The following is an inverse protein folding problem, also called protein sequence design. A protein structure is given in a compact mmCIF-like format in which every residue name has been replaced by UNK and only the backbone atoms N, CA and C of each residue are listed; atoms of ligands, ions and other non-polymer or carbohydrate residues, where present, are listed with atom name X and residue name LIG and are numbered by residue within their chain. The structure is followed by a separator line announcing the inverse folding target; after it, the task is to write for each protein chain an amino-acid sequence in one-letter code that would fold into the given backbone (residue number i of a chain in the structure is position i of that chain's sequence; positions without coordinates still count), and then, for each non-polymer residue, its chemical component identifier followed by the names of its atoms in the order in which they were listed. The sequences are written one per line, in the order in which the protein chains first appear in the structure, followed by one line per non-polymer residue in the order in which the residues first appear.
data_IF_543073360996
#
_entry.id   IF_543073360996
#
_cell.length_a   1.000
_cell.length_b   1.000
_cell.length_c   1.000
_cell.angle_alpha   90.00
_cell.angle_beta   90.00
_cell.angle_gamma   90.00
#
_symmetry.space_group_name_H-M   'P 1'
#
loop_
_entity.id
_entity.type
_entity.pdbx_description
1 polymer ?
#
# COMPACT_ATOMS: atom_id res chain seq x y z
N UNK A 1 31.46 -62.59 -18.71
CA UNK A 1 30.16 -61.40 -19.03
C UNK A 1 28.90 -62.15 -19.05
N UNK A 2 28.37 -61.82 -17.99
CA UNK A 2 26.93 -62.39 -18.02
C UNK A 2 26.05 -60.69 -17.63
N UNK A 3 25.15 -61.16 -18.31
CA UNK A 3 24.35 -60.15 -17.72
C UNK A 3 22.70 -60.79 -17.93
N UNK A 4 21.97 -61.54 -16.52
CA UNK A 4 21.07 -61.74 -16.29
C UNK A 4 19.86 -60.64 -16.27
N UNK A 5 18.88 -61.20 -16.48
CA UNK A 5 17.64 -60.64 -16.47
C UNK A 5 16.91 -60.53 -14.61
N UNK A 6 16.74 -59.24 -14.28
CA UNK A 6 14.95 -59.64 -14.04
C UNK A 6 14.18 -58.43 -13.23
N UNK A 7 13.24 -57.77 -13.72
CA UNK A 7 11.95 -57.57 -12.88
C UNK A 7 11.77 -56.85 -11.80
N UNK A 8 11.17 -55.48 -11.69
CA UNK A 8 10.06 -54.96 -10.76
C UNK A 8 10.49 -53.64 -10.71
N UNK A 9 9.66 -52.69 -11.03
CA UNK A 9 9.30 -51.38 -10.92
C UNK A 9 8.29 -51.03 -9.85
N UNK A 10 8.23 -50.53 -8.44
CA UNK A 10 7.57 -50.13 -7.75
C UNK A 10 8.85 -49.19 -7.07
N UNK A 11 8.39 -48.02 -7.08
CA UNK A 11 9.15 -46.82 -6.15
C UNK A 11 7.91 -45.59 -5.71
N UNK A 12 7.30 -45.88 -5.00
CA UNK A 12 7.88 -45.33 -3.43
C UNK A 12 7.96 -43.64 -3.54
N UNK A 13 7.15 -43.04 -3.06
CA UNK A 13 6.80 -41.55 -2.88
C UNK A 13 8.02 -41.15 -1.78
N UNK A 14 8.21 -40.28 -1.86
CA UNK A 14 9.28 -39.08 -0.72
C UNK A 14 8.80 -38.58 0.26
N UNK A 15 9.24 -39.19 1.17
CA UNK A 15 8.65 -38.21 2.94
C UNK A 15 9.53 -37.19 3.07
N UNK A 16 8.83 -35.88 2.86
CA UNK A 16 9.84 -34.29 3.24
C UNK A 16 9.89 -33.91 4.95
N UNK A 17 11.19 -33.81 5.37
CA UNK A 17 11.15 -33.90 6.91
C UNK A 17 11.39 -32.53 7.11
N UNK A 18 10.58 -31.80 7.88
CA UNK A 18 10.54 -30.55 8.31
C UNK A 18 12.26 -30.53 9.38
N UNK A 19 12.89 -29.53 9.56
CA UNK A 19 14.03 -30.11 10.81
C UNK A 19 12.96 -28.45 12.55
N UNK A 20 13.71 -29.39 13.02
CA UNK A 20 13.55 -28.82 14.53
C UNK A 20 14.50 -27.66 14.57
N UNK A 21 13.97 -26.52 14.73
CA UNK A 21 14.70 -25.26 15.97
C UNK A 21 14.27 -24.96 16.81
N UNK A 22 13.22 -25.37 18.02
CA UNK A 22 12.72 -24.45 18.73
C UNK A 22 14.02 -23.67 19.83
N UNK A 23 13.75 -22.05 19.38
CA UNK A 23 14.26 -21.32 20.79
C UNK A 23 13.59 -21.46 21.73
N UNK A 24 14.03 -21.84 23.26
CA UNK A 24 13.37 -22.02 24.35
C UNK A 24 13.15 -20.23 24.66
N UNK A 25 11.62 -19.89 24.85
CA UNK A 25 11.37 -18.63 25.57
C UNK A 25 11.30 -18.85 26.94
N UNK A 26 11.47 -18.97 28.05
CA UNK A 26 11.50 -18.87 29.22
C UNK A 26 9.96 -17.87 29.52
N UNK A 27 8.62 -18.42 30.14
CA UNK A 27 7.96 -17.94 30.54
C UNK A 27 8.27 -18.08 32.35
N UNK A 28 8.07 -16.74 32.52
CA UNK A 28 7.98 -16.91 34.21
C UNK A 28 6.27 -16.67 34.62
N UNK A 29 6.32 -17.39 35.40
CA UNK A 29 4.90 -17.78 36.42
C UNK A 29 4.70 -16.41 37.47
N UNK A 30 4.49 -15.40 37.04
CA UNK A 30 3.66 -14.43 38.33
C UNK A 30 2.09 -14.92 38.35
N UNK A 31 1.66 -15.64 39.56
CA UNK A 31 0.22 -15.46 39.62
C UNK A 31 -0.50 -14.51 40.67
N UNK A 32 -1.26 -13.67 40.15
CA UNK A 32 -2.17 -12.72 41.08
C UNK A 32 -3.48 -12.55 40.27
N UNK A 33 -4.42 -13.53 40.58
CA UNK A 33 -5.54 -13.50 40.40
C UNK A 33 -6.53 -12.43 40.89
N UNK A 34 -6.58 -11.41 40.21
CA UNK A 34 -7.53 -10.44 40.68
C UNK A 34 -9.14 -9.79 39.70
N UNK A 35 -10.05 -10.31 40.22
CA UNK A 35 -11.10 -9.93 39.23
C UNK A 35 -11.69 -8.77 38.57
N UNK A 36 -11.65 -8.95 37.49
CA UNK A 36 -12.48 -7.28 36.49
C UNK A 36 -13.18 -8.68 35.86
N UNK A 37 -14.59 -9.26 36.25
CA UNK A 37 -15.69 -9.93 34.92
C UNK A 37 -16.34 -8.66 34.82
N UNK A 38 -16.57 -8.04 33.88
CA UNK A 38 -17.33 -6.94 33.37
C UNK A 38 -18.79 -7.83 33.00
N UNK A 39 -20.07 -7.59 33.88
CA UNK A 39 -20.88 -8.22 33.65
C UNK A 39 -21.55 -8.30 32.44
N UNK A 40 -21.95 -9.50 32.14
CA UNK A 40 -22.49 -9.49 30.83
C UNK A 40 -24.00 -9.34 30.70
N UNK A 41 -24.34 -8.47 30.31
CA UNK A 41 -26.04 -7.70 30.60
C UNK A 41 -26.92 -9.12 30.53
N UNK A 42 -27.57 -9.24 31.60
CA UNK A 42 -28.87 -9.86 31.97
C UNK A 42 -30.19 -9.65 31.07
N UNK A 43 -29.83 -8.51 30.13
CA UNK A 43 -31.39 -8.65 29.31
C UNK A 43 -31.80 -9.66 28.64
N UNK A 44 -32.86 -10.20 28.80
CA UNK A 44 -33.28 -11.16 28.38
C UNK A 44 -33.34 -10.83 26.93
N UNK A 45 -34.13 -11.49 25.76
CA UNK A 45 -33.88 -10.82 24.48
C UNK A 45 -35.13 -11.10 24.10
N UNK A 46 -35.66 -9.99 23.50
CA UNK A 46 -36.81 -9.14 23.41
C UNK A 46 -38.12 -10.58 22.98
N UNK A 47 -37.65 -11.24 22.26
CA UNK A 47 -38.63 -12.43 21.65
C UNK A 47 -39.02 -13.60 22.93
N UNK A 48 -38.04 -13.50 23.93
CA UNK A 48 -38.67 -14.14 25.52
C UNK A 48 -40.21 -13.25 26.11
N UNK A 49 -40.01 -12.09 25.74
CA UNK A 49 -41.10 -11.34 26.05
C UNK A 49 -42.80 -11.49 25.14
N UNK A 50 -42.75 -12.00 23.98
CA UNK A 50 -43.25 -12.49 23.09
C UNK A 50 -43.98 -13.64 23.43
N UNK A 51 -44.74 -14.14 24.24
CA UNK A 51 -45.82 -15.46 23.96
C UNK A 51 -46.60 -15.18 24.62
N UNK A 52 -47.88 -15.11 23.68
CA UNK A 52 -48.87 -15.33 23.91
C UNK A 52 -50.07 -14.58 22.91
N UNK A 53 -49.90 -13.96 22.55
CA UNK A 53 -50.56 -13.03 21.73
C UNK A 53 -50.87 -13.09 20.39
N UNK A 54 -49.94 -13.58 18.92
CA UNK A 54 -49.72 -14.19 17.83
C UNK A 54 -50.02 -15.30 17.94
N UNK A 55 -50.08 -16.02 17.91
CA UNK A 55 -50.67 -17.71 17.52
C UNK A 55 -52.10 -18.17 16.99
N UNK A 56 -53.16 -17.04 17.78
CA UNK A 56 -54.54 -17.09 17.33
C UNK A 56 -55.14 -16.39 16.30
N UNK A 57 -54.56 -15.75 15.38
CA UNK A 57 -55.01 -15.25 14.15
C UNK A 57 -55.46 -16.02 12.78
N UNK A 58 -55.15 -16.98 12.77
CA UNK A 58 -54.57 -17.77 11.55
C UNK A 58 -56.17 -18.46 11.25
N UNK A 59 -56.95 -19.05 12.10
CA UNK A 59 -57.88 -19.91 12.51
C UNK A 59 -58.67 -19.88 12.06
N UNK A 60 -59.60 -19.16 11.46
CA UNK A 60 -61.12 -18.82 10.98
C UNK A 60 -61.24 -19.17 9.14
N UNK A 61 -62.08 -20.13 8.96
CA UNK A 61 -62.35 -20.47 7.77
C UNK A 61 -61.43 -21.60 6.69
N UNK A 62 -62.00 -22.72 7.69
CA UNK A 62 -61.53 -24.01 6.34
C UNK A 62 -61.57 -25.06 6.56
N UNK A 63 -62.52 -26.13 7.10
CA UNK A 63 -62.67 -27.69 7.04
C UNK A 63 -61.83 -28.51 7.86
N UNK A 64 -61.16 -28.62 9.18
CA UNK A 64 -60.71 -29.73 9.90
C UNK A 64 -61.00 -31.10 8.79
N UNK A 65 -60.21 -31.01 8.69
CA UNK A 65 -59.95 -32.56 8.17
C UNK A 65 -59.62 -33.32 9.81
N UNK A 66 -59.68 -34.39 9.49
CA UNK A 66 -60.08 -35.39 10.86
C UNK A 66 -58.49 -35.22 11.36
N UNK A 67 -58.30 -34.97 12.83
CA UNK A 67 -57.15 -35.02 13.66
C UNK A 67 -57.06 -36.28 14.38
N UNK A 68 -56.17 -37.26 13.37
CA UNK A 68 -55.73 -38.19 14.65
C UNK A 68 -54.88 -38.03 15.56
N UNK A 69 -55.09 -38.45 16.66
CA UNK A 69 -54.69 -38.35 17.87
C UNK A 69 -53.96 -37.39 18.09
N UNK A 70 -53.48 -35.77 18.30
CA UNK A 70 -52.36 -35.08 18.19
C UNK A 70 -50.39 -35.43 18.51
N UNK A 71 -50.05 -36.21 18.05
CA UNK A 71 -48.99 -37.05 18.71
C UNK A 71 -48.10 -37.14 17.01
N UNK A 72 -46.83 -36.67 17.05
CA UNK A 72 -46.24 -36.65 16.41
C UNK A 72 -44.92 -37.97 16.81
N UNK A 73 -44.88 -38.64 15.60
CA UNK A 73 -44.11 -40.08 15.76
C UNK A 73 -42.77 -39.68 15.80
N UNK A 74 -41.83 -39.86 17.03
CA UNK A 74 -40.77 -39.59 17.32
C UNK A 74 -39.75 -40.12 15.48
N UNK A 75 -40.28 -40.76 15.38
CA UNK A 75 -39.86 -41.32 13.82
C UNK A 75 -39.89 -40.38 12.88
N UNK A 76 -40.57 -39.88 12.70
CA UNK A 76 -40.81 -38.31 11.81
C UNK A 76 -40.40 -37.24 12.22
N UNK A 77 -39.63 -37.12 13.43
CA UNK A 77 -39.11 -36.13 13.86
C UNK A 77 -37.33 -36.48 13.92
N UNK A 78 -36.89 -37.60 13.62
CA UNK A 78 -35.43 -38.23 13.81
C UNK A 78 -34.90 -37.67 12.72
N UNK A 79 -35.09 -37.23 11.30
CA UNK A 79 -34.79 -37.13 10.20
C UNK A 79 -34.39 -35.61 10.38
N UNK A 80 -34.72 -34.48 10.54
CA UNK A 80 -35.12 -33.66 10.98
C UNK A 80 -34.27 -32.71 12.08
N UNK A 81 -34.31 -34.05 13.25
CA UNK A 81 -33.05 -33.52 14.37
C UNK A 81 -31.44 -34.15 13.50
N UNK A 82 -31.79 -35.28 12.95
CA UNK A 82 -30.03 -35.29 12.49
C UNK A 82 -29.68 -34.52 11.32
N UNK A 83 -30.80 -33.94 10.66
CA UNK A 83 -30.56 -32.65 9.73
C UNK A 83 -29.72 -31.29 10.69
N UNK A 84 -30.60 -31.39 11.87
CA UNK A 84 -29.98 -29.97 12.63
C UNK A 84 -28.81 -30.38 13.63
N UNK A 85 -28.37 -31.57 13.49
CA UNK A 85 -27.06 -32.11 14.03
C UNK A 85 -25.84 -31.58 13.29
N UNK A 86 -26.19 -32.35 11.67
CA UNK A 86 -25.61 -32.10 10.59
C UNK A 86 -25.25 -30.68 10.44
N UNK A 87 -26.03 -29.76 10.40
CA UNK A 87 -25.58 -28.64 10.05
C UNK A 87 -24.96 -27.35 11.23
N UNK A 88 -25.43 -27.46 13.02
CA UNK A 88 -24.67 -27.74 13.80
C UNK A 88 -23.22 -27.68 13.30
N UNK A 89 -22.84 -28.85 12.70
CA UNK A 89 -21.61 -29.38 12.43
C UNK A 89 -21.00 -28.94 11.09
N UNK A 90 -21.90 -27.97 10.49
CA UNK A 90 -21.53 -27.63 9.57
C UNK A 90 -21.59 -28.08 8.06
N UNK A 91 -22.93 -29.42 8.23
CA UNK A 91 -23.42 -29.47 7.18
C UNK A 91 -24.25 -29.18 6.50
N UNK A 92 -24.59 -28.75 5.73
CA UNK A 92 -25.86 -27.70 5.09
C UNK A 92 -26.62 -28.84 4.14
N UNK A 93 -26.50 -30.00 4.54
CA UNK A 93 -27.48 -31.09 3.49
C UNK A 93 -29.58 -30.24 3.91
N UNK A 94 -29.74 -30.80 3.03
CA UNK A 94 -31.48 -30.35 3.04
C UNK A 94 -32.17 -31.82 3.62
N UNK A 95 -33.69 -31.68 4.23
CA UNK A 95 -34.09 -32.94 5.07
C UNK A 95 -35.48 -33.16 3.25
N UNK A 96 -35.48 -34.13 3.34
CA UNK A 96 -36.22 -34.41 2.05
C UNK A 96 -38.18 -33.98 2.83
N UNK A 97 -38.67 -33.34 1.85
CA UNK A 97 -40.00 -33.06 2.15
C UNK A 97 -40.52 -34.17 2.29
N UNK A 98 -40.18 -34.95 3.39
CA UNK A 98 -40.98 -36.46 3.83
C UNK A 98 -42.13 -36.03 4.99
N UNK A 99 -43.53 -36.11 4.74
CA UNK A 99 -44.16 -36.13 6.24
C UNK A 99 -45.65 -35.39 5.88
N UNK A 100 -46.53 -34.99 6.70
CA UNK A 100 -47.57 -34.18 6.64
C UNK A 100 -47.84 -32.95 7.60
N UNK A 101 -48.47 -31.92 7.89
CA UNK A 101 -48.82 -31.02 8.90
C UNK A 101 -47.48 -30.23 9.26
N UNK A 102 -47.50 -30.52 10.28
CA UNK A 102 -46.23 -29.63 11.30
C UNK A 102 -44.84 -29.57 10.96
N UNK A 103 -44.86 -31.06 10.61
CA UNK A 103 -43.16 -31.61 10.11
C UNK A 103 -42.80 -31.08 8.96
N UNK A 104 -43.84 -31.20 7.87
CA UNK A 104 -43.31 -30.70 6.85
C UNK A 104 -43.09 -29.20 6.60
N UNK A 105 -43.82 -28.64 7.48
CA UNK A 105 -43.88 -26.87 7.62
C UNK A 105 -42.47 -26.87 8.50
N UNK A 106 -42.18 -27.32 9.69
CA UNK A 106 -40.59 -27.29 10.57
C UNK A 106 -39.71 -27.50 9.21
N UNK A 107 -39.56 -28.80 8.44
CA UNK A 107 -38.63 -29.11 7.14
C UNK A 107 -38.66 -28.23 6.37
N UNK A 108 -39.86 -27.74 5.91
CA UNK A 108 -39.65 -26.59 4.78
C UNK A 108 -38.54 -25.32 5.39
N UNK A 109 -39.18 -24.64 6.86
CA UNK A 109 -38.58 -23.58 7.66
C UNK A 109 -37.26 -24.25 7.96
N UNK A 110 -36.59 -25.36 7.85
CA UNK A 110 -35.35 -25.82 8.35
C UNK A 110 -34.16 -25.64 7.09
N UNK A 111 -35.01 -26.21 5.95
CA UNK A 111 -34.50 -25.87 3.95
C UNK A 111 -34.02 -24.55 4.38
N UNK A 112 -35.08 -23.03 4.15
CA UNK A 112 -35.04 -22.10 4.15
C UNK A 112 -33.69 -21.53 4.75
N UNK A 113 -33.12 -21.59 6.35
CA UNK A 113 -32.26 -21.75 6.77
C UNK A 113 -31.14 -21.92 6.36
N UNK A 114 -31.25 -23.92 6.08
CA UNK A 114 -30.12 -24.28 5.32
C UNK A 114 -29.39 -23.63 4.01
N UNK A 115 -30.64 -23.13 2.98
CA UNK A 115 -30.76 -22.42 1.99
C UNK A 115 -29.69 -20.90 2.58
N UNK A 116 -29.87 -20.20 2.99
CA UNK A 116 -29.51 -19.10 3.42
C UNK A 116 -28.17 -19.10 3.71
N UNK A 117 -27.82 -19.81 3.99
CA UNK A 117 -26.24 -20.82 5.20
C UNK A 117 -25.22 -20.83 3.97
N UNK A 118 -26.09 -21.78 3.20
CA UNK A 118 -25.09 -22.32 2.19
C UNK A 118 -24.48 -21.01 0.93
N UNK A 119 -25.51 -20.58 0.77
CA UNK A 119 -25.45 -18.78 0.19
C UNK A 119 -24.66 -18.03 0.48
N UNK A 120 -24.95 -17.76 1.79
CA UNK A 120 -23.52 -16.70 2.57
C UNK A 120 -21.99 -17.56 2.54
N UNK A 121 -22.09 -18.44 3.09
CA UNK A 121 -21.06 -19.07 2.37
C UNK A 121 -20.28 -19.42 1.12
N UNK A 122 -21.27 -19.81 0.01
CA UNK A 122 -20.94 -19.73 -1.46
C UNK A 122 -20.55 -18.57 -2.11
N UNK A 123 -21.16 -17.25 -1.12
CA UNK A 123 -20.49 -15.78 -1.45
C UNK A 123 -19.41 -14.91 -0.73
N UNK A 124 -18.70 -16.07 0.67
CA UNK A 124 -17.62 -15.62 0.75
C UNK A 124 -16.60 -16.35 0.27
N UNK A 125 -16.67 -17.85 -0.25
CA UNK A 125 -16.26 -18.66 -1.41
C UNK A 125 -15.67 -17.71 -2.40
N UNK A 126 -16.72 -17.26 -3.38
CA UNK A 126 -16.75 -16.26 -4.45
C UNK A 126 -15.51 -15.17 -4.29
N UNK A 127 -16.14 -13.56 -2.58
CA UNK A 127 -15.56 -12.73 -3.20
C UNK A 127 -14.06 -13.09 -2.54
N UNK A 128 -13.63 -14.44 -1.75
CA UNK A 128 -12.06 -14.96 -1.66
C UNK A 128 -11.42 -15.31 -2.89
N UNK A 129 -12.55 -15.92 -3.65
CA UNK A 129 -11.70 -16.65 -5.27
C UNK A 129 -10.70 -14.85 -5.97
N UNK A 130 -12.13 -14.16 -6.13
CA UNK A 130 -12.26 -13.00 -6.86
C UNK A 130 -10.67 -12.28 -6.11
N UNK A 131 -11.21 -11.87 -4.67
CA UNK A 131 -9.20 -11.38 -4.28
C UNK A 131 -8.59 -11.86 -4.16
N UNK A 132 -8.69 -13.35 -4.22
CA UNK A 132 -6.91 -13.95 -4.60
C UNK A 132 -6.78 -14.23 -6.12
N UNK A 133 -7.45 -14.49 -6.54
CA UNK A 133 -7.05 -14.78 -8.24
C UNK A 133 -6.79 -13.60 -8.84
N UNK A 134 -7.75 -12.29 -8.59
CA UNK A 134 -7.81 -11.48 -10.06
C UNK A 134 -7.55 -10.14 -8.86
N UNK A 135 -7.02 -10.40 -7.42
CA UNK A 135 -6.62 -9.34 -6.73
C UNK A 135 -7.63 -8.23 -6.74
N UNK A 136 -9.37 -8.31 -7.26
CA UNK A 136 -10.38 -7.69 -7.02
C UNK A 136 -11.04 -7.37 -5.72
N UNK A 137 -10.88 -5.82 -4.93
CA UNK A 137 -10.76 -5.85 -3.91
C UNK A 137 -12.41 -4.76 -3.92
N UNK A 138 -13.05 -4.64 -4.82
CA UNK A 138 -14.40 -4.08 -5.23
C UNK A 138 -15.51 -5.09 -4.68
N UNK A 139 -15.15 -6.62 -5.34
CA UNK A 139 -15.68 -7.33 -4.81
C UNK A 139 -16.64 -7.20 -3.59
N UNK A 140 -18.11 -7.50 -3.80
CA UNK A 140 -18.88 -7.20 -2.51
C UNK A 140 -19.61 -8.51 -2.28
N UNK A 141 -20.01 -9.25 -0.96
CA UNK A 141 -20.84 -10.19 -1.17
C UNK A 141 -22.56 -9.73 -0.97
N UNK A 142 -22.93 -10.81 -1.99
CA UNK A 142 -24.70 -10.43 -2.45
C UNK A 142 -25.76 -11.43 -0.82
N UNK A 143 -26.43 -10.65 -0.39
CA UNK A 143 -27.53 -11.06 0.84
C UNK A 143 -28.29 -12.40 -0.02
N UNK A 144 -29.01 -13.09 0.61
CA UNK A 144 -29.88 -14.13 0.29
C UNK A 144 -31.25 -13.30 0.25
N UNK A 145 -32.38 -13.54 -0.40
CA UNK A 145 -33.72 -12.86 -0.70
C UNK A 145 -34.07 -13.51 0.65
N UNK A 146 -34.43 -12.10 1.57
CA UNK A 146 -35.18 -11.89 2.92
C UNK A 146 -34.63 -10.71 3.83
N UNK A 147 -34.88 -10.79 4.92
CA UNK A 147 -35.35 -9.14 5.97
C UNK A 147 -34.51 -10.18 7.36
N UNK A 148 -33.91 -8.86 8.16
CA UNK A 148 -33.06 -9.11 9.44
C UNK A 148 -31.78 -9.74 9.92
N UNK A 149 -31.22 -9.94 10.49
CA UNK A 149 -29.67 -10.29 11.20
C UNK A 149 -28.79 -11.19 9.51
N UNK A 150 -29.94 -12.14 8.54
CA UNK A 150 -29.06 -12.46 7.86
C UNK A 150 -28.34 -11.25 6.34
N UNK A 151 -29.30 -10.15 6.47
CA UNK A 151 -28.67 -9.00 5.68
C UNK A 151 -27.46 -8.40 6.38
N UNK A 152 -28.16 -8.08 7.91
CA UNK A 152 -27.05 -7.09 8.32
C UNK A 152 -25.58 -7.89 8.63
N UNK A 153 -25.71 -9.32 8.43
CA UNK A 153 -24.40 -9.84 8.60
C UNK A 153 -23.37 -9.68 7.50
N UNK A 154 -24.20 -9.80 6.17
CA UNK A 154 -23.67 -9.61 4.66
C UNK A 154 -23.32 -7.98 4.63
N UNK A 155 -23.98 -7.22 5.36
CA UNK A 155 -23.68 -5.87 5.41
C UNK A 155 -22.38 -5.28 6.40
N UNK A 156 -22.43 -5.89 7.57
CA UNK A 156 -21.31 -5.83 8.22
C UNK A 156 -20.10 -6.26 7.49
N UNK A 157 -20.06 -7.71 6.77
CA UNK A 157 -18.92 -8.05 6.39
C UNK A 157 -18.46 -7.10 5.17
N UNK A 158 -19.55 -6.18 4.16
CA UNK A 158 -19.22 -5.33 3.04
C UNK A 158 -18.54 -4.45 3.78
N UNK A 159 -19.55 -3.61 5.43
CA UNK A 159 -18.83 -2.56 5.32
C UNK A 159 -17.10 -2.73 6.10
N UNK A 160 -17.07 -3.82 6.72
CA UNK A 160 -15.21 -3.89 6.67
C UNK A 160 -14.07 -4.35 5.52
N UNK A 161 -14.89 -4.18 4.62
CA UNK A 161 -14.52 -4.64 3.23
C UNK A 161 -14.23 -2.95 2.81
N UNK A 162 -14.94 -2.17 2.78
CA UNK A 162 -14.82 -1.17 2.45
C UNK A 162 -14.14 -0.50 3.35
N UNK A 163 -14.27 -0.38 4.79
CA UNK A 163 -13.00 0.48 5.76
C UNK A 163 -11.70 -0.07 5.26
N UNK A 164 -11.28 -1.44 4.39
CA UNK A 164 -10.13 -1.79 4.05
C UNK A 164 -10.18 -1.37 2.49
N UNK A 165 -10.61 -1.58 1.68
CA UNK A 165 -10.28 -0.88 0.02
C UNK A 165 -10.23 0.64 0.12
N UNK A 166 -11.26 1.06 0.54
CA UNK A 166 -11.16 2.58 0.31
C UNK A 166 -10.19 3.54 0.69
N UNK A 167 -8.99 3.39 1.85
CA UNK A 167 -7.97 3.94 2.20
C UNK A 167 -7.13 3.13 1.09
N UNK A 168 -7.13 2.13 0.91
CA UNK A 168 -6.10 1.64 -0.16
C UNK A 168 -5.90 1.83 -1.45
N UNK A 169 -6.78 2.07 -1.78
CA UNK A 169 -7.35 2.48 -3.27
C UNK A 169 -7.06 4.47 -3.12
N UNK A 170 -7.66 4.66 -2.35
CA UNK A 170 -7.06 6.68 -1.94
C UNK A 170 -5.38 6.43 -1.55
N UNK A 171 -4.71 5.64 -1.43
CA UNK A 171 -2.86 5.72 -1.13
C UNK A 171 -3.03 5.64 -2.62
N UNK A 172 -2.99 4.27 -3.37
CA UNK A 172 -2.82 3.99 -4.81
C UNK A 172 -3.25 4.92 -6.19
N UNK A 173 -4.56 5.67 -5.85
CA UNK A 173 -4.46 6.97 -6.68
C UNK A 173 -3.28 8.36 -6.35
N UNK A 174 -3.19 8.52 -5.03
CA UNK A 174 -2.25 9.40 -4.97
C UNK A 174 -0.33 8.71 -5.33
N UNK A 175 -0.35 7.66 -5.09
CA UNK A 175 0.67 7.02 -5.93
C UNK A 175 1.03 7.04 -6.93
N UNK A 176 -0.03 6.81 -7.52
CA UNK A 176 -0.25 7.34 -9.47
C UNK A 176 -0.03 8.33 -9.64
N UNK A 177 -0.76 9.42 -9.49
CA UNK A 177 -0.58 11.17 -9.44
C UNK A 177 1.04 11.32 -8.83
N UNK A 178 2.09 10.65 -7.97
CA UNK A 178 3.48 11.34 -7.64
C UNK A 178 4.13 10.76 -8.95
N UNK A 179 3.45 9.23 -9.58
CA UNK A 179 4.47 8.34 -10.61
C UNK A 179 4.48 9.44 -11.97
N UNK A 180 3.10 10.52 -12.17
CA UNK A 180 2.63 10.57 -13.31
C UNK A 180 3.41 12.31 -12.70
N UNK A 181 4.38 12.45 -11.69
CA UNK A 181 4.89 13.78 -10.93
C UNK A 181 4.17 14.44 -10.75
N UNK A 182 2.10 14.73 -10.60
CA UNK A 182 2.40 15.27 -9.74
C UNK A 182 2.15 15.42 -8.15
N UNK A 183 3.42 16.14 -7.52
CA UNK A 183 3.56 16.02 -6.07
C UNK A 183 2.44 16.94 -5.11
N UNK A 184 1.55 17.48 -5.98
CA UNK A 184 0.58 17.67 -5.03
C UNK A 184 -0.26 17.18 -4.37
N UNK A 185 -1.23 16.18 -4.95
CA UNK A 185 -1.68 15.13 -4.74
C UNK A 185 -1.07 14.70 -2.98
N UNK A 186 -2.05 14.41 -2.32
CA UNK A 186 -2.24 14.03 -0.54
C UNK A 186 -3.32 12.59 -0.77
N UNK A 187 -2.82 11.62 0.60
CA UNK A 187 -3.73 11.16 1.07
C UNK A 187 -4.37 11.49 2.15
N UNK A 188 -5.93 11.55 2.05
CA UNK A 188 -6.78 12.27 3.11
C UNK A 188 -6.75 11.19 4.38
N UNK A 189 -6.35 11.91 5.11
CA UNK A 189 -5.82 10.71 7.09
C UNK A 189 -7.34 11.32 7.45
N UNK A 190 -8.58 11.34 6.88
CA UNK A 190 -9.84 11.38 7.48
C UNK A 190 -10.71 10.81 6.26
N UNK A 191 -11.61 9.51 6.84
CA UNK A 191 -13.07 9.10 5.95
C UNK A 191 -14.16 9.42 6.44
N UNK A 192 -14.48 11.08 5.72
CA UNK A 192 -15.80 12.16 5.82
C UNK A 192 -15.07 12.25 7.86
N UNK A 193 -15.96 12.08 8.10
CA UNK A 193 -16.24 13.24 9.54
C UNK A 193 -15.28 11.96 10.51
N UNK A 194 -14.43 10.84 10.04
CA UNK A 194 -13.64 10.19 11.16
C UNK A 194 -12.11 10.26 10.89
N UNK A 195 -11.17 10.41 11.54
CA UNK A 195 -10.05 10.44 11.59
C UNK A 195 -9.38 8.49 11.12
N UNK A 196 -8.76 8.30 10.35
CA UNK A 196 -7.74 6.87 10.24
C UNK A 196 -6.92 6.60 11.22
N UNK A 197 -7.27 5.29 11.47
CA UNK A 197 -6.60 5.06 12.75
C UNK A 197 -5.55 3.79 12.56
N UNK A 198 -4.85 3.88 13.39
CA UNK A 198 -3.74 2.18 13.11
C UNK A 198 -3.06 2.48 12.52
N UNK A 199 -2.68 1.19 11.37
CA UNK A 199 -2.32 0.55 10.00
C UNK A 199 -2.67 1.71 9.14
N UNK A 200 -4.14 1.34 9.05
CA UNK A 200 -4.37 2.52 8.21
C UNK A 200 -4.15 3.98 7.81
N UNK A 201 -3.84 4.82 9.20
CA UNK A 201 -3.47 6.23 9.23
C UNK A 201 -1.94 5.94 9.19
N UNK A 202 -1.04 5.08 9.47
CA UNK A 202 0.03 4.77 9.49
C UNK A 202 0.70 4.74 7.91
N UNK A 203 0.10 3.94 7.08
CA UNK A 203 0.07 3.81 5.31
C UNK A 203 -0.50 5.53 5.49
N UNK A 204 -1.30 5.80 4.88
CA UNK A 204 -1.76 7.37 4.66
C UNK A 204 -0.34 8.31 4.94
N UNK A 205 -0.35 8.11 6.14
CA UNK A 205 1.02 8.81 6.72
C UNK A 205 2.60 8.43 5.98
N UNK A 206 2.99 7.29 5.70
CA UNK A 206 3.89 7.14 5.09
C UNK A 206 3.76 7.57 3.59
N UNK A 207 3.09 7.62 2.94
CA UNK A 207 2.76 8.22 2.03
C UNK A 207 2.99 9.30 1.49
N UNK A 208 2.24 10.33 1.92
CA UNK A 208 2.26 11.65 2.64
C UNK A 208 3.84 12.27 2.91
N UNK A 209 4.49 11.29 3.75
CA UNK A 209 5.81 11.66 3.71
C UNK A 209 6.41 11.58 3.01
N UNK A 210 6.54 10.27 1.90
CA UNK A 210 7.37 10.36 0.67
C UNK A 210 6.76 11.42 -0.22
N UNK A 211 5.43 11.93 -0.48
CA UNK A 211 5.40 13.19 -1.40
C UNK A 211 5.86 14.18 -1.17
N UNK A 212 5.76 14.54 0.33
CA UNK A 212 6.49 15.85 1.02
C UNK A 212 8.13 15.92 0.61
N UNK A 213 9.09 14.37 0.78
CA UNK A 213 10.31 14.46 0.52
C UNK A 213 10.40 14.86 -1.03
N UNK A 214 9.88 14.07 -1.37
CA UNK A 214 9.70 14.32 -2.93
C UNK A 214 9.60 15.95 -3.79
N UNK A 215 8.53 16.32 -3.07
CA UNK A 215 8.14 17.54 -3.32
C UNK A 215 9.54 18.84 -2.77
N UNK A 216 9.75 18.50 -1.76
CA UNK A 216 11.01 19.44 -1.46
C UNK A 216 12.14 19.24 -2.01
N UNK A 217 12.41 17.91 -2.33
CA UNK A 217 13.89 17.73 -3.67
C UNK A 217 13.62 18.25 -4.66
N UNK A 218 12.64 18.10 -5.27
CA UNK A 218 12.29 18.43 -6.82
C UNK A 218 12.39 19.99 -6.61
N UNK A 219 11.91 20.75 -5.84
CA UNK A 219 11.47 22.11 -5.55
C UNK A 219 12.77 22.99 -5.54
N UNK A 220 13.96 22.30 -4.76
CA UNK A 220 15.16 23.04 -4.23
C UNK A 220 16.05 22.21 -5.50
N UNK A 221 16.10 21.21 -6.21
CA UNK A 221 16.86 20.97 -7.53
C UNK A 221 16.27 21.95 -8.47
N UNK A 222 15.32 22.31 -8.86
CA UNK A 222 14.59 23.28 -9.55
C UNK A 222 15.64 24.46 -9.31
N UNK A 223 15.38 25.08 -7.78
CA UNK A 223 15.47 26.54 -7.62
C UNK A 223 17.02 26.41 -7.98
N UNK A 224 18.10 25.40 -7.51
CA UNK A 224 19.44 25.43 -8.23
C UNK A 224 19.52 25.31 -9.42
N UNK A 225 19.11 24.92 -10.40
CA UNK A 225 19.51 24.80 -11.87
C UNK A 225 19.03 25.90 -12.24
N UNK A 226 17.89 26.62 -12.04
CA UNK A 226 17.51 28.33 -12.12
C UNK A 226 18.33 29.27 -11.93
N UNK A 227 18.67 28.91 -10.71
CA UNK A 227 20.01 30.15 -10.20
C UNK A 227 21.11 29.45 -10.62
N UNK A 228 21.69 28.94 -10.74
CA UNK A 228 23.04 28.64 -11.70
C UNK A 228 22.84 28.93 -13.09
N UNK A 229 22.09 27.86 -13.91
CA UNK A 229 21.97 27.57 -14.74
C UNK A 229 21.02 28.94 -15.49
N UNK A 230 20.36 29.94 -15.48
CA UNK A 230 19.67 30.48 -15.74
C UNK A 230 19.60 31.87 -15.50
N UNK A 231 19.55 32.53 -14.27
CA UNK A 231 20.00 33.43 -13.26
C UNK A 231 21.26 33.78 -13.37
N UNK A 232 22.55 32.98 -13.83
CA UNK A 232 23.63 32.90 -13.76
C UNK A 232 24.41 33.39 -12.15
N UNK A 233 23.44 33.57 -11.12
CA UNK A 233 23.90 33.38 -9.59
C UNK A 233 24.46 32.26 -9.27
N UNK A 234 26.36 32.33 -9.52
CA UNK A 234 26.53 31.09 -9.16
C UNK A 234 26.58 31.03 -7.54
N UNK A 235 27.08 29.71 -7.43
CA UNK A 235 26.92 29.38 -5.66
C UNK A 235 25.93 29.07 -5.03
N UNK A 236 25.03 29.17 -5.44
CA UNK A 236 23.13 28.36 -5.26
C UNK A 236 23.38 26.75 -4.81
N UNK A 237 23.07 26.49 -3.47
CA UNK A 237 23.53 25.13 -3.11
C UNK A 237 22.41 24.65 -2.82
N UNK A 238 21.94 23.48 -2.90
CA UNK A 238 21.10 22.64 -2.53
C UNK A 238 20.87 22.60 -0.84
N UNK A 239 19.53 22.65 -0.35
CA UNK A 239 19.88 22.83 1.27
C UNK A 239 18.37 22.13 1.70
N UNK A 240 18.30 20.63 1.20
CA UNK A 240 17.30 19.81 1.98
C UNK A 240 17.49 18.98 3.21
N UNK A 241 16.89 19.57 4.35
CA UNK A 241 16.96 18.98 5.11
C UNK A 241 16.18 17.83 5.54
N UNK A 242 16.58 16.76 6.22
CA UNK A 242 15.78 15.75 6.55
C UNK A 242 15.86 14.59 5.57
N UNK A 243 16.67 14.71 4.72
CA UNK A 243 17.18 13.54 3.69
C UNK A 243 17.89 12.83 3.98
N UNK A 244 17.97 11.43 4.00
CA UNK A 244 18.77 10.29 4.23
C UNK A 244 18.85 9.24 2.93
N UNK A 245 20.18 8.86 2.93
CA UNK A 245 20.45 7.94 1.83
C UNK A 245 20.92 7.75 0.43
N UNK A 246 20.17 7.75 -0.53
CA UNK A 246 20.51 8.13 -1.74
C UNK A 246 19.85 9.46 -1.83
N UNK A 247 19.12 10.03 -1.13
CA UNK A 247 18.62 11.62 -1.53
C UNK A 247 19.53 12.11 -0.99
N UNK A 248 20.24 12.32 -0.06
CA UNK A 248 21.29 12.97 0.66
C UNK A 248 22.26 12.92 -0.45
N UNK A 249 22.78 11.75 -0.80
CA UNK A 249 23.87 11.70 -2.00
C UNK A 249 23.63 12.72 -3.58
N UNK A 250 22.34 12.25 -3.61
CA UNK A 250 22.29 12.91 -4.86
C UNK A 250 22.12 14.60 -5.09
N UNK A 251 21.77 14.93 -3.84
CA UNK A 251 22.25 16.54 -3.22
C UNK A 251 23.23 16.92 -3.18
N UNK A 252 24.31 15.69 -2.43
CA UNK A 252 25.58 16.25 -2.50
C UNK A 252 26.36 16.19 -4.07
N UNK A 253 25.79 15.22 -4.62
CA UNK A 253 26.80 15.26 -5.89
C UNK A 253 25.93 16.63 -6.38
N UNK A 254 24.80 17.22 -6.98
CA UNK A 254 24.42 18.17 -7.18
C UNK A 254 24.97 19.27 -6.66
N UNK A 255 25.44 19.41 -5.40
CA UNK A 255 26.36 20.44 -4.54
C UNK A 255 27.53 20.54 -5.26
N UNK A 256 28.07 19.38 -5.20
CA UNK A 256 29.07 19.53 -6.02
C UNK A 256 29.89 19.66 -7.30
N UNK A 257 29.07 19.58 -8.13
CA UNK A 257 28.67 19.78 -9.44
C UNK A 257 28.57 21.58 -9.72
N UNK A 258 27.14 22.10 -8.85
CA UNK A 258 27.47 23.56 -9.26
C UNK A 258 28.51 24.25 -8.17
N UNK A 259 29.08 23.93 -7.58
CA UNK A 259 29.99 24.32 -6.84
C UNK A 259 31.47 24.20 -7.55
N UNK A 260 31.94 23.01 -8.52
CA UNK A 260 33.09 22.98 -9.05
C UNK A 260 33.01 24.18 -10.85
N UNK A 261 31.67 23.89 -11.24
CA UNK A 261 31.16 24.91 -12.06
C UNK A 261 31.71 25.66 -11.74
N UNK A 262 30.91 26.69 -10.36
CA UNK A 262 30.76 27.90 -9.85
C UNK A 262 32.30 28.57 -10.17
N UNK A 263 33.25 27.69 -9.19
CA UNK A 263 34.71 28.16 -9.27
C UNK A 263 35.29 28.45 -10.50
N UNK A 264 35.24 27.03 -11.66
CA UNK A 264 35.73 27.29 -12.80
C UNK A 264 35.50 28.38 -13.32
N UNK A 265 33.90 29.02 -13.36
CA UNK A 265 33.35 29.98 -14.72
C UNK A 265 33.83 31.26 -13.84
N UNK A 266 34.01 31.06 -12.58
CA UNK A 266 34.57 32.85 -11.40
C UNK A 266 35.98 32.85 -11.65
N UNK A 267 37.11 32.18 -11.84
CA UNK A 267 37.90 32.20 -12.26
C UNK A 267 38.04 32.64 -13.39
N UNK A 268 38.10 31.97 -14.56
CA UNK A 268 37.96 32.83 -15.99
C UNK A 268 37.35 34.33 -15.90
N UNK A 269 36.44 34.73 -15.42
CA UNK A 269 35.65 35.69 -15.13
C UNK A 269 36.78 36.80 -14.57
N UNK A 270 37.77 36.97 -13.47
CA UNK A 270 38.70 37.66 -13.08
C UNK A 270 39.38 37.25 -13.87
N UNK A 271 40.51 36.60 -15.05
CA UNK A 271 41.43 36.41 -15.73
C UNK A 271 40.82 37.08 -16.90
N UNK A 272 39.93 37.32 -17.61
CA UNK A 272 39.48 38.13 -18.55
C UNK A 272 39.00 39.62 -18.01
N UNK A 273 38.85 39.70 -16.85
CA UNK A 273 38.87 40.67 -16.34
C UNK A 273 39.86 42.09 -16.22
N UNK A 274 40.94 41.16 -15.36
CA UNK A 274 42.33 41.42 -15.46
C UNK A 274 42.91 41.98 -16.81
N UNK A 275 42.89 41.17 -17.71
CA UNK A 275 42.96 41.14 -18.93
C UNK A 275 42.58 42.82 -19.84
N UNK A 276 41.26 42.87 -19.92
CA UNK A 276 40.49 44.26 -19.65
C UNK A 276 41.25 45.40 -19.25
N UNK A 277 41.45 44.91 -18.68
CA UNK A 277 42.10 46.09 -17.43
C UNK A 277 43.51 46.56 -17.49
N UNK A 278 44.01 45.50 -18.85
CA UNK A 278 45.94 45.51 -18.92
C UNK A 278 46.61 44.46 -18.11
N UNK A 279 46.12 43.94 -17.46
CA UNK A 279 47.04 43.03 -16.55
C UNK A 279 46.98 41.59 -17.11
N UNK A 280 47.75 41.74 -17.67
CA UNK A 280 48.71 40.39 -18.79
C UNK A 280 49.59 39.24 -17.92
N UNK A 281 49.63 39.65 -16.77
CA UNK A 281 49.95 38.94 -15.45
C UNK A 281 49.34 37.64 -15.06
N UNK A 282 48.24 37.70 -15.39
CA UNK A 282 47.13 36.71 -14.69
C UNK A 282 46.88 36.04 -15.67
N UNK A 283 47.01 34.57 -14.72
CA UNK A 283 46.47 32.84 -15.90
C UNK A 283 45.03 32.24 -14.80
N UNK A 284 44.05 31.75 -15.63
CA UNK A 284 43.39 30.96 -15.40
C UNK A 284 43.88 29.35 -14.86
N UNK A 285 43.75 29.53 -13.22
CA UNK A 285 44.45 28.58 -12.22
C UNK A 285 43.39 27.36 -12.26
N UNK A 286 42.51 28.04 -11.65
CA UNK A 286 41.46 26.36 -11.22
C UNK A 286 41.23 25.17 -12.19
N UNK A 287 41.25 23.90 -11.12
CA UNK A 287 41.47 22.72 -11.81
C UNK A 287 40.01 22.40 -13.01
N UNK A 288 40.16 22.33 -14.09
CA UNK A 288 39.36 21.93 -14.82
C UNK A 288 39.30 20.81 -15.65
N UNK A 289 37.99 19.94 -16.22
CA UNK A 289 38.14 18.93 -17.48
C UNK A 289 36.91 18.99 -18.55
N UNK A 290 37.41 18.15 -19.54
CA UNK A 290 36.38 18.25 -20.85
C UNK A 290 36.53 19.58 -21.65
N UNK A 291 35.15 20.23 -21.94
CA UNK A 291 34.86 21.16 -22.25
C UNK A 291 35.64 22.91 -21.44
N UNK A 292 35.48 22.66 -19.69
CA UNK A 292 36.22 23.49 -19.28
C UNK A 292 37.87 23.67 -19.04
N UNK A 293 38.56 22.83 -19.09
CA UNK A 293 39.92 22.91 -19.27
C UNK A 293 39.97 23.21 -20.88
N UNK A 294 39.12 23.50 -21.88
CA UNK A 294 39.18 23.67 -23.12
C UNK A 294 39.28 25.19 -23.21
N UNK A 295 38.47 25.41 -22.52
CA UNK A 295 37.60 27.07 -22.29
C UNK A 295 38.91 27.73 -21.43
N UNK A 296 39.38 27.24 -20.21
CA UNK A 296 40.59 27.60 -19.92
C UNK A 296 41.94 27.25 -20.45
N UNK A 297 42.37 26.82 -21.22
CA UNK A 297 43.39 27.05 -22.31
C UNK A 297 43.45 27.80 -23.38
N UNK A 298 42.27 28.42 -23.54
CA UNK A 298 42.13 29.08 -24.91
C UNK A 298 42.30 30.25 -24.40
N UNK A 299 41.50 31.07 -23.43
CA UNK A 299 41.29 31.74 -22.52
C UNK A 299 43.06 32.39 -21.90
N UNK A 300 43.75 30.87 -21.34
CA UNK A 300 45.43 31.42 -21.10
C UNK A 300 46.26 31.61 -22.54
N UNK A 301 46.17 30.95 -23.28
CA UNK A 301 46.70 31.37 -24.66
C UNK A 301 46.32 32.52 -25.34
N UNK A 302 45.31 33.23 -25.20
CA UNK A 302 44.91 34.26 -25.47
C UNK A 302 45.50 35.68 -24.52
N UNK A 303 46.01 34.94 -23.25
CA UNK A 303 46.65 35.76 -22.38
C UNK A 303 48.14 36.22 -22.47
N UNK A 304 48.79 35.01 -22.99
CA UNK A 304 49.58 34.63 -23.48
C UNK A 304 50.39 35.35 -24.69
N UNK A 305 49.71 35.04 -25.86
CA UNK A 305 49.17 36.09 -26.97
C UNK A 305 49.25 37.55 -26.90
N UNK A 306 48.30 37.91 -26.16
CA UNK A 306 48.71 39.49 -26.04
C UNK A 306 49.49 40.14 -24.74
N UNK A 307 50.22 39.40 -24.22
CA UNK A 307 51.49 39.98 -23.51
C UNK A 307 52.61 39.79 -24.37
N UNK A 308 52.81 39.41 -25.29
CA UNK A 308 54.20 38.55 -26.42
C UNK A 308 53.69 40.01 -27.30
N UNK A 309 52.00 40.21 -27.46
CA UNK A 309 52.13 41.42 -28.65
C UNK A 309 52.42 42.82 -27.77
N UNK A 310 52.13 42.98 -26.44
CA UNK A 310 52.39 44.18 -25.37
C UNK A 310 53.92 44.45 -25.38
N UNK A 311 54.51 43.41 -25.28
CA UNK A 311 56.18 43.51 -25.31
C UNK A 311 56.72 43.91 -26.69
N UNK A 312 55.93 43.69 -27.74
CA UNK A 312 56.54 44.02 -28.86
C UNK A 312 56.36 45.27 -29.54
N UNK A 313 55.21 45.73 -28.62
CA UNK A 313 54.98 47.24 -29.21
C UNK A 313 55.53 48.20 -28.62
N UNK A 314 55.88 48.13 -27.68
CA UNK A 314 57.03 48.21 -26.36
C UNK A 314 58.54 48.61 -27.13
N UNK A 315 59.25 47.28 -27.78
CA UNK A 315 60.01 46.95 -27.98
C UNK A 315 59.97 47.93 -29.46
N UNK A 316 59.31 47.54 -30.11
CA UNK A 316 58.84 48.76 -31.70
C UNK A 316 59.06 50.11 -31.16
N UNK A 317 58.22 50.85 -30.53
CA UNK A 317 57.91 51.97 -29.73
C UNK A 317 59.51 52.51 -29.50
N UNK A 318 60.47 52.11 -28.47
CA UNK A 318 61.77 52.18 -28.12
C UNK A 318 62.72 52.19 -29.23
N UNK A 319 62.43 51.41 -30.52
CA UNK A 319 63.61 50.92 -31.62
C UNK A 319 63.24 52.82 -32.39
N UNK A 320 61.42 52.91 -32.30
CA UNK A 320 61.33 54.16 -33.31
C UNK A 320 61.87 55.46 -32.77
N UNK A 321 61.76 55.52 -31.74
CA UNK A 321 61.99 56.44 -31.00
C UNK A 321 63.30 56.68 -30.39
N UNK A 322 63.93 55.94 -30.64
CA UNK A 322 65.46 55.88 -30.85
C UNK A 322 66.01 56.38 -32.11
N UNK A 323 65.98 55.69 -33.08
CA UNK A 323 66.78 55.86 -34.74
C UNK A 323 65.46 56.96 -35.31
N UNK A 324 64.92 58.03 -34.72
CA UNK A 324 64.16 59.04 -35.26
C UNK A 324 64.53 60.62 -34.88
#
# INVERSE_FOLDING_TARGET
MESGCDSRCVGMAPTVRLPEQFGRIRLRRHGQSDRLATPISTELPKWAAMSENSATRVLEDGQIRAFDDGRIPASDLRPLLAAMTAARDGDFSKVPETGYGLVADLSAAFNQIIDRSTHFNTEVQRVRRELVRHGRLDERLSASPGQGSWTTRVNDVNQLLDALVAPAANATRVLDAVAGGDLTQRVDLHDGNRQLRGDLRRLGRAVNKMVDQLSLFTGEVTRVAREVGTEGRLGGRAKVQGLSGSWRDVTEAVNTMASRLTAQVRDIALVTTAVARGDLTRTVTVEATGELLELKLTVNTMVDQLSAFADEVTRVAREVGTEG
#
